data_IF_789205593447
#
_entry.id   IF_789205593447
#
_cell.length_a   1.000
_cell.length_b   1.000
_cell.length_c   1.000
_cell.angle_alpha   90.00
_cell.angle_beta   90.00
_cell.angle_gamma   90.00
#
_symmetry.space_group_name_H-M   'P 1'
#
loop_
_entity.id
_entity.type
_entity.pdbx_description
1 polymer ?
#
# COMPACT_ATOMS: atom_id res chain seq x y z
N UNK A 1 26.01 -5.05 28.90
CA UNK A 1 26.47 -5.83 27.77
C UNK A 1 25.04 -5.75 26.85
N UNK A 2 25.24 -4.76 25.57
CA UNK A 2 24.24 -4.30 25.08
C UNK A 2 24.54 -5.52 23.30
N UNK A 3 23.08 -6.65 23.59
CA UNK A 3 23.39 -7.65 22.73
C UNK A 3 23.17 -6.98 21.02
N UNK A 4 22.03 -6.21 21.08
CA UNK A 4 21.39 -5.44 20.09
C UNK A 4 22.16 -4.28 19.81
N UNK A 5 22.17 -3.77 18.48
CA UNK A 5 22.80 -2.84 17.99
C UNK A 5 21.23 -2.18 17.35
N UNK A 6 20.57 -2.78 16.76
CA UNK A 6 19.04 -2.23 16.54
C UNK A 6 17.83 -3.22 16.44
N UNK A 7 17.08 -2.76 17.85
CA UNK A 7 16.51 -3.87 18.09
C UNK A 7 14.80 -4.04 17.03
N UNK A 8 14.65 -2.45 16.35
CA UNK A 8 13.77 -2.54 15.30
C UNK A 8 13.33 -2.86 14.21
N UNK A 9 15.03 -3.59 14.11
CA UNK A 9 14.99 -4.77 12.81
C UNK A 9 14.43 -5.75 12.94
N UNK A 10 13.98 -6.39 14.25
CA UNK A 10 13.05 -7.69 15.00
C UNK A 10 11.65 -7.72 14.81
N UNK A 11 11.16 -5.96 14.83
CA UNK A 11 9.82 -5.74 14.81
C UNK A 11 8.97 -6.26 13.30
N UNK A 12 8.05 -7.26 13.66
CA UNK A 12 6.89 -7.71 12.81
C UNK A 12 6.50 -6.58 12.29
N UNK A 13 6.33 -5.43 11.94
CA UNK A 13 6.63 -4.35 11.00
C UNK A 13 7.87 -3.63 9.97
N UNK A 14 8.88 -4.09 10.77
CA UNK A 14 9.96 -4.10 10.12
C UNK A 14 9.73 -4.60 8.61
N UNK A 15 10.03 -3.55 7.18
CA UNK A 15 10.62 -4.19 5.90
C UNK A 15 12.01 -4.32 5.88
N UNK A 16 13.14 -4.91 5.68
CA UNK A 16 14.17 -5.18 5.27
C UNK A 16 14.43 -4.40 3.42
N UNK A 17 15.57 -3.55 3.30
CA UNK A 17 16.03 -3.66 1.90
C UNK A 17 15.51 -4.40 0.75
N UNK A 18 15.88 -5.61 1.38
CA UNK A 18 15.81 -6.82 0.02
C UNK A 18 14.93 -8.20 1.18
N UNK A 19 14.91 -9.00 -0.02
CA UNK A 19 13.87 -10.36 1.13
C UNK A 19 14.66 -11.36 0.32
N UNK A 20 15.63 -11.94 0.77
CA UNK A 20 16.84 -13.52 -0.09
C UNK A 20 15.48 -14.13 -0.36
N UNK A 21 15.44 -14.92 -1.40
CA UNK A 21 14.32 -16.00 -2.24
C UNK A 21 12.99 -15.30 -2.38
N UNK A 22 12.66 -14.08 -2.27
CA UNK A 22 12.04 -13.46 -3.32
C UNK A 22 11.74 -12.83 -4.64
N UNK A 23 13.06 -12.61 -4.77
CA UNK A 23 13.15 -11.46 -5.90
C UNK A 23 12.11 -11.78 -7.02
N UNK A 24 12.38 -12.97 -7.28
CA UNK A 24 11.32 -13.49 -8.50
C UNK A 24 10.35 -13.18 -8.49
N UNK A 25 8.96 -12.93 -7.52
CA UNK A 25 7.83 -12.80 -6.82
C UNK A 25 7.73 -11.11 -7.02
N UNK A 26 8.98 -10.63 -6.36
CA UNK A 26 9.48 -9.22 -6.17
C UNK A 26 9.24 -8.43 -8.09
N UNK A 27 10.39 -9.53 -8.73
CA UNK A 27 9.91 -9.20 -10.40
C UNK A 27 8.59 -8.99 -11.22
N UNK A 28 7.83 -10.19 -10.75
CA UNK A 28 6.27 -10.19 -11.26
C UNK A 28 5.37 -9.31 -10.89
N UNK A 29 5.49 -8.81 -9.35
CA UNK A 29 5.18 -7.58 -9.04
C UNK A 29 5.25 -6.37 -10.21
N UNK A 30 6.57 -6.06 -10.09
CA UNK A 30 7.44 -5.00 -11.23
C UNK A 30 6.64 -4.73 -12.65
N UNK A 31 6.83 -6.13 -13.17
CA UNK A 31 6.27 -6.69 -14.47
C UNK A 31 4.61 -6.24 -14.80
N UNK A 32 3.86 -6.13 -13.71
CA UNK A 32 2.60 -6.13 -13.49
C UNK A 32 2.07 -5.11 -13.47
N UNK A 33 2.72 -4.52 -12.93
CA UNK A 33 2.06 -3.00 -12.11
C UNK A 33 3.53 -1.57 -12.97
N UNK A 34 3.94 -2.31 -13.86
CA UNK A 34 4.75 -1.26 -14.87
C UNK A 34 4.07 -0.14 -15.58
N UNK A 35 2.97 -0.63 -16.10
CA UNK A 35 2.36 0.55 -16.67
C UNK A 35 2.21 1.97 -15.31
N UNK A 36 1.25 1.55 -14.06
CA UNK A 36 1.14 1.97 -13.09
C UNK A 36 2.18 2.83 -12.72
N UNK A 37 3.70 2.23 -12.43
CA UNK A 37 5.09 2.64 -12.45
C UNK A 37 5.44 4.14 -13.08
N UNK A 38 4.97 3.36 -14.94
CA UNK A 38 5.45 4.69 -15.68
C UNK A 38 4.43 5.64 -15.95
N UNK A 39 3.45 5.49 -15.22
CA UNK A 39 2.26 7.09 -15.55
C UNK A 39 1.43 6.84 -16.59
N UNK A 40 0.91 5.53 -16.67
CA UNK A 40 0.54 5.32 -17.88
C UNK A 40 -0.66 4.34 -17.90
N UNK A 41 -1.47 4.16 -16.74
CA UNK A 41 -1.82 2.95 -16.49
C UNK A 41 -3.15 2.76 -17.50
N UNK A 42 -3.10 1.39 -18.28
CA UNK A 42 -3.91 0.93 -19.10
C UNK A 42 -4.74 0.24 -18.78
N UNK A 43 -5.02 0.05 -17.70
CA UNK A 43 -6.11 -1.30 -17.04
C UNK A 43 -5.97 -1.30 -15.57
N UNK A 44 -6.95 -1.77 -14.91
CA UNK A 44 -6.92 -1.63 -13.83
C UNK A 44 -6.24 -3.37 -13.09
N UNK A 45 -5.08 -3.33 -12.48
CA UNK A 45 -4.34 -4.14 -12.27
C UNK A 45 -4.87 -5.14 -11.02
N UNK A 46 -4.93 -6.23 -10.64
CA UNK A 46 -5.21 -7.12 -9.29
C UNK A 46 -4.12 -7.96 -9.30
N UNK A 47 -3.93 -8.43 -8.29
CA UNK A 47 -3.02 -9.36 -8.03
C UNK A 47 -3.48 -9.97 -5.98
N UNK A 48 -3.30 -11.30 -6.95
CA UNK A 48 -3.71 -11.90 -5.18
C UNK A 48 -2.50 -12.89 -4.62
N UNK A 49 -2.21 -12.65 -3.37
CA UNK A 49 -0.65 -13.36 -2.92
C UNK A 49 -1.41 -14.30 -2.01
N UNK A 50 -1.28 -15.32 -2.15
CA UNK A 50 -1.82 -16.28 -1.14
C UNK A 50 -0.10 -17.15 -0.70
N UNK A 51 -0.80 -18.02 0.21
CA UNK A 51 0.39 -19.17 0.83
C UNK A 51 0.48 -18.56 2.33
N UNK A 52 1.42 -20.02 3.08
CA UNK A 52 1.34 -20.47 4.50
C UNK A 52 1.40 -19.06 5.26
N UNK A 53 0.87 -19.11 6.67
CA UNK A 53 1.22 -17.83 7.68
C UNK A 53 3.17 -17.78 7.59
N UNK A 54 3.64 -16.85 7.73
CA UNK A 54 5.00 -16.36 8.11
C UNK A 54 5.67 -16.56 7.08
N UNK A 55 5.04 -16.77 5.86
CA UNK A 55 6.05 -17.06 4.18
C UNK A 55 6.54 -15.63 4.08
N UNK A 56 6.05 -14.50 4.08
CA UNK A 56 6.68 -13.19 3.66
C UNK A 56 5.51 -12.37 3.13
N UNK A 57 4.54 -12.98 3.00
CA UNK A 57 3.78 -12.03 1.82
C UNK A 57 3.66 -10.47 2.41
N UNK A 58 3.27 -10.13 3.56
CA UNK A 58 2.75 -8.92 3.55
C UNK A 58 4.05 -8.24 3.42
N UNK A 59 5.52 -8.77 4.00
CA UNK A 59 6.10 -7.82 4.01
C UNK A 59 7.08 -7.45 2.42
N UNK A 60 6.28 -9.23 0.95
CA UNK A 60 7.01 -8.26 -0.09
C UNK A 60 5.80 -7.45 -0.71
N UNK A 61 4.88 -7.65 -0.34
CA UNK A 61 3.82 -6.28 -0.60
C UNK A 61 4.63 -4.94 -0.20
N UNK A 62 4.14 -4.67 1.32
CA UNK A 62 4.96 -3.47 1.44
C UNK A 62 6.42 -2.92 1.05
N UNK A 63 7.27 -3.92 0.72
CA UNK A 63 8.56 -3.91 -0.02
C UNK A 63 8.33 -3.46 -1.41
N UNK A 64 7.52 -4.33 -2.04
CA UNK A 64 7.24 -3.80 -3.50
C UNK A 64 6.37 -2.35 -3.93
N UNK A 65 6.01 -2.14 -2.91
CA UNK A 65 5.33 -0.94 -2.43
C UNK A 65 6.31 0.56 -2.65
N UNK A 66 6.93 0.41 -1.39
CA UNK A 66 8.59 1.19 -1.13
C UNK A 66 9.32 0.99 -2.84
N UNK A 67 9.50 -0.15 -3.18
CA UNK A 67 10.21 0.50 -4.70
C UNK A 67 9.68 0.74 -5.79
N UNK A 68 8.61 0.61 -6.18
CA UNK A 68 7.92 1.21 -6.57
C UNK A 68 7.24 2.61 -7.00
N UNK A 69 6.80 2.81 -5.82
CA UNK A 69 6.89 4.52 -5.64
C UNK A 69 8.04 5.16 -5.53
N UNK A 70 9.77 4.51 -5.19
CA UNK A 70 10.91 5.04 -5.66
C UNK A 70 11.29 4.73 -7.08
N UNK A 71 11.01 4.26 -7.92
CA UNK A 71 10.96 4.43 -9.06
C UNK A 71 9.45 5.23 -10.22
N UNK A 72 8.94 5.08 -9.90
CA UNK A 72 7.69 6.29 -10.16
C UNK A 72 8.51 7.57 -9.89
N UNK A 73 8.88 7.77 -8.70
CA UNK A 73 9.24 9.11 -8.24
C UNK A 73 10.43 9.85 -9.49
N UNK A 74 11.11 8.98 -9.56
CA UNK A 74 12.54 8.83 -10.47
C UNK A 74 12.48 8.95 -11.90
N UNK A 75 10.91 8.61 -12.49
CA UNK A 75 10.12 8.93 -13.57
C UNK A 75 9.26 10.15 -13.64
N UNK A 76 8.76 10.93 -12.44
CA UNK A 76 8.33 11.97 -12.56
C UNK A 76 6.70 11.93 -12.10
N UNK A 77 6.47 10.50 -11.88
CA UNK A 77 5.06 10.22 -11.52
C UNK A 77 4.51 9.77 -10.27
N UNK A 78 3.97 10.82 -9.53
CA UNK A 78 3.04 11.03 -8.35
C UNK A 78 2.40 9.45 -8.24
N UNK A 79 3.06 8.65 -7.65
CA UNK A 79 2.83 7.09 -7.29
C UNK A 79 2.73 7.17 -5.61
N UNK A 80 1.09 6.90 -4.76
CA UNK A 80 0.69 6.77 -3.54
C UNK A 80 0.40 5.30 -3.19
N UNK A 81 1.05 4.42 -2.26
CA UNK A 81 0.61 3.41 -1.59
C UNK A 81 -0.28 3.72 -0.78
N UNK A 82 -1.26 2.77 -0.80
CA UNK A 82 -2.32 2.88 0.10
C UNK A 82 -2.65 1.52 0.89
N UNK A 83 -2.27 0.97 2.37
CA UNK A 83 -1.70 -0.14 2.74
C UNK A 83 -2.93 0.11 4.45
N UNK A 84 -3.98 -1.40 4.35
CA UNK A 84 -4.92 -1.46 4.89
C UNK A 84 -4.95 -3.30 5.51
N UNK A 85 -4.52 -3.40 6.67
CA UNK A 85 -4.66 -4.57 7.29
C UNK A 85 -6.10 -4.78 8.01
N UNK A 86 -6.75 -6.05 6.91
CA UNK A 86 -8.11 -6.07 7.12
C UNK A 86 -8.21 -7.06 8.41
N UNK A 87 -7.26 -7.58 8.88
CA UNK A 87 -7.61 -8.68 10.67
C UNK A 87 -7.60 -7.12 11.68
N UNK A 88 -7.03 -6.21 11.27
CA UNK A 88 -7.85 -4.92 12.26
C UNK A 88 -8.67 -4.04 12.09
N UNK A 89 -8.71 -3.66 10.74
CA UNK A 89 -10.08 -2.89 10.09
C UNK A 89 -10.82 -4.29 9.71
N UNK A 90 -11.87 -4.54 10.25
CA UNK A 90 -12.61 -5.57 9.99
C UNK A 90 -13.83 -4.73 9.27
N UNK A 91 -14.80 -3.94 8.95
CA UNK A 91 -15.63 -3.59 8.94
C UNK A 91 -15.41 -2.48 7.50
N UNK A 92 -16.56 -2.27 6.71
CA UNK A 92 -16.26 -1.33 5.35
C UNK A 92 -16.01 0.25 5.58
N UNK A 93 -16.29 0.70 7.19
CA UNK A 93 -16.31 1.54 7.70
C UNK A 93 -15.08 1.72 8.18
N UNK A 94 -14.05 0.93 9.01
CA UNK A 94 -12.74 0.94 9.58
C UNK A 94 -11.99 1.02 8.46
N UNK A 95 -12.20 0.27 7.19
CA UNK A 95 -11.33 0.38 5.96
C UNK A 95 -11.44 1.63 5.29
N UNK A 96 -12.75 2.37 4.85
CA UNK A 96 -12.54 3.43 3.85
C UNK A 96 -11.81 4.54 4.91
N UNK A 97 -12.15 4.95 6.11
CA UNK A 97 -11.60 5.78 7.22
C UNK A 97 -10.17 5.58 7.19
N UNK A 98 -9.68 4.17 6.68
CA UNK A 98 -7.82 3.98 7.01
C UNK A 98 -7.49 4.65 5.54
N UNK A 99 -7.73 3.86 4.82
CA UNK A 99 -8.09 4.51 3.41
C UNK A 99 -7.53 6.81 3.30
N UNK A 100 -8.90 6.84 3.98
CA UNK A 100 -9.00 8.47 4.18
C UNK A 100 -8.08 9.01 4.42
N UNK A 101 -7.68 8.48 5.85
CA UNK A 101 -6.61 8.93 6.80
C UNK A 101 -5.50 9.04 6.07
N UNK A 102 -5.03 7.88 5.98
CA UNK A 102 -3.51 8.11 4.87
C UNK A 102 -3.30 8.58 3.51
N UNK A 103 -4.70 9.13 2.66
CA UNK A 103 -4.83 10.53 1.91
C UNK A 103 -4.99 11.39 2.52
N UNK A 104 -4.61 11.72 3.89
CA UNK A 104 -4.48 12.79 4.23
C UNK A 104 -5.78 14.02 4.37
N UNK A 105 -6.96 13.41 3.53
CA UNK A 105 -8.00 14.25 3.92
C UNK A 105 -8.90 14.17 5.09
N UNK A 106 -9.47 15.58 5.13
CA UNK A 106 -10.17 15.77 6.39
C UNK A 106 -11.80 15.13 6.52
N UNK A 107 -11.99 14.07 7.07
CA UNK A 107 -12.85 13.97 7.85
C UNK A 107 -13.72 15.02 8.44
N UNK A 108 -15.31 15.51 8.57
CA UNK A 108 -16.00 15.91 9.34
C UNK A 108 -15.98 15.60 10.78
N UNK A 109 -16.24 16.23 12.25
CA UNK A 109 -16.02 15.52 13.29
C UNK A 109 -17.39 14.43 13.63
N UNK A 110 -18.48 14.79 12.73
CA UNK A 110 -20.17 14.22 13.02
C UNK A 110 -19.76 12.42 12.36
N UNK A 111 -20.38 11.94 12.52
CA UNK A 111 -20.92 10.47 11.82
C UNK A 111 -20.94 10.60 10.92
N UNK A 112 -20.27 9.76 9.97
CA UNK A 112 -20.62 9.67 8.66
C UNK A 112 -21.03 7.96 8.20
N UNK A 113 -22.34 7.78 7.06
CA UNK A 113 -22.44 6.39 6.69
C UNK A 113 -21.24 6.03 5.81
N UNK A 114 -21.09 4.91 5.68
CA UNK A 114 -20.41 4.31 5.05
C UNK A 114 -20.86 4.56 3.39
N UNK A 115 -21.40 5.23 2.83
CA UNK A 115 -22.21 5.89 1.56
C UNK A 115 -20.85 7.10 1.66
N UNK A 116 -21.55 7.46 2.66
CA UNK A 116 -21.15 9.30 2.43
C UNK A 116 -19.31 9.06 3.09
N UNK A 117 -18.93 8.14 3.20
CA UNK A 117 -17.44 7.82 2.97
C UNK A 117 -17.16 7.40 2.07
N UNK A 118 -17.75 6.62 0.94
CA UNK A 118 -17.15 6.31 -0.10
C UNK A 118 -17.03 7.24 -1.15
N UNK A 119 -18.21 8.11 -1.10
CA UNK A 119 -18.51 9.12 -1.99
C UNK A 119 -17.28 10.33 -1.65
N UNK A 120 -17.09 10.75 -0.65
CA UNK A 120 -15.87 11.55 -0.30
C UNK A 120 -14.16 10.91 -0.50
N UNK A 121 -14.10 9.58 -0.69
CA UNK A 121 -13.05 8.84 -1.37
C UNK A 121 -13.13 9.04 -2.54
N UNK A 122 -14.41 9.03 -3.29
CA UNK A 122 -14.22 9.26 -4.69
C UNK A 122 -13.75 10.20 -4.99
N UNK A 123 -14.02 11.36 -4.48
CA UNK A 123 -14.45 13.20 -4.69
C UNK A 123 -13.47 13.52 -4.04
N UNK A 124 -12.20 13.12 -3.40
CA UNK A 124 -10.87 13.05 -2.96
C UNK A 124 -9.87 12.80 -4.51
N UNK A 125 -10.58 11.36 -4.77
CA UNK A 125 -9.48 10.86 -6.10
C UNK A 125 -9.40 11.76 -7.55
N UNK A 126 -10.87 12.26 -7.53
CA UNK A 126 -11.46 12.81 -8.70
C UNK A 126 -11.01 13.99 -8.88
N UNK A 127 -10.69 14.97 -7.33
CA UNK A 127 -10.12 16.14 -7.24
C UNK A 127 -8.44 16.16 -7.30
N UNK A 128 -7.98 14.76 -7.08
CA UNK A 128 -6.30 15.07 -7.20
C UNK A 128 -6.36 14.52 -8.54
N UNK A 129 -6.98 13.69 -9.83
CA UNK A 129 -7.28 13.08 -10.96
C UNK A 129 -6.31 11.92 -10.82
N UNK A 130 -6.64 11.16 -10.01
CA UNK A 130 -6.25 9.99 -10.00
C UNK A 130 -7.12 9.08 -10.28
N UNK A 131 -8.19 9.27 -10.68
CA UNK A 131 -9.30 8.74 -11.36
C UNK A 131 -9.79 9.36 -12.57
#
# INVERSE_FOLDING_TARGET
MRIFKDEEKLSPEYVPQELPHRENELNMLKTYFSSIILGSPSISTRVIITGSVGTGKSVLAKLFCQKAVSEAVRKGVELKPLYVNCRISKTTFSLLRKLIEQLKARLPERGLSNEELFHKFLDYLEYKGFY
#
